data_IF_518762581482
#
_entry.id   IF_518762581482
#
_cell.length_a   1.000
_cell.length_b   1.000
_cell.length_c   1.000
_cell.angle_alpha   90.00
_cell.angle_beta   90.00
_cell.angle_gamma   90.00
#
_symmetry.space_group_name_H-M   'P 1'
#
loop_
_entity.id
_entity.type
_entity.pdbx_description
1 polymer ?
#
# COMPACT_ATOMS: atom_id res chain seq x y z
N UNK A 1 -9.23 0.17 8.25
CA UNK A 1 -7.97 0.71 7.19
C UNK A 1 -8.59 2.26 7.43
N UNK A 2 -7.99 3.53 7.25
CA UNK A 2 -8.31 4.72 7.01
C UNK A 2 -9.14 5.07 5.18
N UNK A 3 -10.15 5.84 5.43
CA UNK A 3 -10.64 6.26 4.33
C UNK A 3 -9.58 6.38 3.35
N UNK A 4 -8.87 7.32 3.98
CA UNK A 4 -7.63 7.63 2.63
C UNK A 4 -6.96 6.03 1.71
N UNK A 5 -6.33 5.32 2.49
CA UNK A 5 -5.95 4.28 2.25
C UNK A 5 -6.78 3.46 1.39
N UNK A 6 -8.36 3.61 1.54
CA UNK A 6 -9.15 2.90 0.64
C UNK A 6 -9.47 3.32 -0.27
N UNK A 7 -9.56 4.50 -0.37
CA UNK A 7 -9.06 5.80 -1.99
C UNK A 7 -7.81 5.47 -2.58
N UNK A 8 -6.95 5.48 -1.78
CA UNK A 8 -5.27 5.53 -2.50
C UNK A 8 -5.39 4.04 -2.96
N UNK A 9 -5.74 2.97 -2.47
CA UNK A 9 -6.08 1.35 -3.36
C UNK A 9 -6.88 1.38 -4.53
N UNK A 10 -7.74 2.32 -4.11
CA UNK A 10 -8.94 2.08 -5.14
C UNK A 10 -8.33 3.26 -6.52
N UNK A 11 -7.50 4.12 -6.10
CA UNK A 11 -6.59 5.02 -7.16
C UNK A 11 -5.41 4.41 -8.12
N UNK A 12 -4.73 3.45 -7.32
CA UNK A 12 -3.64 2.61 -7.73
C UNK A 12 -4.50 1.68 -9.11
N UNK A 13 -5.46 1.15 -8.15
CA UNK A 13 -6.25 -0.08 -9.33
C UNK A 13 -6.89 0.86 -10.62
N UNK A 14 -7.47 1.89 -10.62
CA UNK A 14 -7.64 2.82 -11.66
C UNK A 14 -6.56 3.26 -12.74
N UNK A 15 -5.85 3.40 -11.97
CA UNK A 15 -4.62 3.50 -13.07
C UNK A 15 -3.70 2.10 -13.53
N UNK A 16 -3.90 1.69 -12.74
CA UNK A 16 -3.47 0.23 -13.39
C UNK A 16 -3.84 -0.11 -14.78
N UNK A 17 -5.57 -0.17 -14.27
CA UNK A 17 -6.49 -0.56 -15.58
C UNK A 17 -6.37 0.34 -16.72
N UNK A 18 -6.28 1.80 -16.26
CA UNK A 18 -5.95 2.80 -17.84
C UNK A 18 -4.19 2.39 -18.35
N UNK A 19 -3.29 1.89 -17.25
CA UNK A 19 -2.08 1.60 -18.11
C UNK A 19 -2.28 0.39 -18.82
N UNK A 20 -2.87 -1.15 -18.19
CA UNK A 20 -3.52 -1.79 -19.27
C UNK A 20 -4.12 -1.44 -20.58
N UNK A 21 -5.19 -0.38 -20.49
CA UNK A 21 -5.64 -0.24 -21.79
C UNK A 21 -4.78 0.61 -22.80
N UNK A 22 -3.86 1.31 -22.24
CA UNK A 22 -3.07 2.13 -22.98
C UNK A 22 -2.09 1.11 -23.72
N UNK A 23 -1.85 0.20 -23.05
CA UNK A 23 -0.80 -1.16 -23.62
C UNK A 23 -1.88 -2.20 -24.27
N UNK A 24 -3.05 -2.24 -23.95
CA UNK A 24 -3.78 -3.30 -24.74
C UNK A 24 -4.14 -2.33 -26.80
N UNK A 25 -4.30 -0.70 -26.71
CA UNK A 25 -4.57 -0.07 -27.37
C UNK A 25 -3.09 0.31 -28.42
N UNK A 26 -2.16 -0.31 -27.58
CA UNK A 26 -1.02 0.37 -28.09
C UNK A 26 -0.40 1.76 -28.54
N UNK A 27 -1.32 2.27 -27.83
CA UNK A 27 -1.12 4.26 -27.65
C UNK A 27 -0.15 3.96 -26.20
N UNK A 28 0.81 5.44 -26.89
CA UNK A 28 1.98 5.81 -26.38
C UNK A 28 1.77 6.40 -24.48
N UNK A 29 2.20 5.68 -23.43
CA UNK A 29 1.47 5.89 -22.49
C UNK A 29 1.95 7.67 -21.74
N UNK A 30 1.08 8.15 -21.63
CA UNK A 30 1.75 9.34 -21.12
C UNK A 30 2.55 9.18 -20.16
N UNK A 31 3.82 10.07 -19.78
CA UNK A 31 4.96 10.12 -18.90
C UNK A 31 4.45 10.72 -17.14
N UNK A 32 3.18 11.78 -17.54
CA UNK A 32 2.32 12.16 -15.97
C UNK A 32 1.53 10.84 -15.23
N UNK A 33 1.28 10.08 -16.40
CA UNK A 33 0.44 8.56 -15.90
C UNK A 33 1.14 7.64 -15.18
N UNK A 34 2.01 7.17 -15.72
CA UNK A 34 3.46 6.45 -15.39
C UNK A 34 3.71 7.08 -13.42
N UNK A 35 4.35 8.47 -13.59
CA UNK A 35 4.39 9.04 -12.54
C UNK A 35 3.15 9.20 -11.25
N UNK A 36 2.03 9.16 -12.42
CA UNK A 36 1.41 8.95 -10.67
C UNK A 36 1.04 7.49 -10.64
N UNK A 37 0.94 6.47 -11.46
CA UNK A 37 0.74 5.41 -10.66
C UNK A 37 2.20 5.01 -10.04
N UNK A 38 3.12 5.29 -10.65
CA UNK A 38 4.37 4.91 -9.46
C UNK A 38 4.05 5.48 -8.58
N UNK A 39 3.73 6.71 -8.12
CA UNK A 39 3.48 7.97 -6.61
C UNK A 39 2.15 6.46 -5.71
N UNK A 40 1.00 6.23 -6.50
CA UNK A 40 -0.03 5.60 -5.93
C UNK A 40 0.83 4.21 -5.54
N UNK A 41 0.96 3.56 -6.30
CA UNK A 41 1.75 2.13 -5.89
C UNK A 41 2.99 2.41 -4.81
N UNK A 42 3.98 3.27 -4.59
CA UNK A 42 4.62 3.46 -3.61
C UNK A 42 3.65 3.95 -2.19
N UNK A 43 3.09 4.69 -2.60
CA UNK A 43 2.15 4.86 -1.30
C UNK A 43 1.66 3.88 -0.56
N UNK A 44 0.63 2.93 -1.28
CA UNK A 44 -0.27 1.58 -1.36
C UNK A 44 1.27 0.89 -0.52
N UNK A 45 2.10 0.50 -0.95
CA UNK A 45 3.16 -0.47 -0.73
C UNK A 45 4.15 0.55 1.05
N UNK A 46 4.22 1.61 1.13
CA UNK A 46 4.40 1.40 2.34
C UNK A 46 3.42 1.69 3.66
N UNK A 47 1.96 1.73 2.81
CA UNK A 47 0.85 1.59 3.76
C UNK A 47 0.77 0.24 4.50
N UNK A 48 1.08 -1.05 2.86
CA UNK A 48 1.00 -1.99 3.27
C UNK A 48 2.00 -2.94 4.22
N UNK A 49 3.32 -2.49 3.96
CA UNK A 49 4.74 -2.94 5.45
C UNK A 49 4.22 -1.73 6.36
N UNK A 50 3.52 -0.67 6.74
CA UNK A 50 3.70 0.13 8.27
C UNK A 50 2.86 -0.61 8.84
N UNK A 51 1.37 -1.41 8.28
CA UNK A 51 0.50 -2.02 9.13
C UNK A 51 1.20 -3.19 9.03
N UNK A 52 1.80 -4.13 8.77
CA UNK A 52 2.91 -5.37 9.26
C UNK A 52 3.78 -5.10 9.87
N UNK A 53 4.58 -4.05 10.03
CA UNK A 53 5.50 -3.84 10.59
C UNK A 53 4.74 -3.07 12.41
N UNK A 54 3.66 -2.53 12.33
CA UNK A 54 2.36 -2.14 13.24
C UNK A 54 2.05 -3.29 14.23
N UNK A 55 1.98 -4.33 13.33
CA UNK A 55 1.50 -5.71 13.65
C UNK A 55 2.56 -6.65 14.44
N UNK A 56 3.60 -6.08 13.73
CA UNK A 56 5.08 -7.33 14.61
C UNK A 56 5.33 -6.52 16.03
N UNK A 57 5.29 -5.03 15.40
CA UNK A 57 6.01 -4.84 17.00
C UNK A 57 4.67 -5.02 17.83
N UNK A 58 3.53 -4.61 17.72
CA UNK A 58 2.26 -5.05 18.80
C UNK A 58 2.73 -6.26 19.16
N UNK A 59 2.79 -7.52 18.77
CA UNK A 59 2.41 -8.56 18.96
C UNK A 59 4.14 -8.58 19.81
N UNK A 60 5.25 -8.16 19.45
CA UNK A 60 6.32 -8.24 20.43
C UNK A 60 6.39 -7.48 21.96
N UNK A 61 5.77 -6.46 21.84
CA UNK A 61 5.53 -5.89 22.94
C UNK A 61 4.75 -6.43 23.79
N UNK A 62 3.63 -7.27 24.07
CA UNK A 62 2.91 -8.03 24.42
C UNK A 62 3.23 -9.39 24.47
N UNK A 63 4.11 -9.99 23.88
CA UNK A 63 4.69 -11.11 24.57
C UNK A 63 5.65 -10.90 25.96
N UNK A 64 6.47 -9.85 25.52
CA UNK A 64 7.03 -9.39 26.77
C UNK A 64 6.50 -9.11 28.00
N UNK A 65 5.47 -8.49 27.87
CA UNK A 65 4.43 -8.43 28.88
C UNK A 65 4.37 -9.66 29.60
N UNK A 66 3.70 -10.73 29.29
CA UNK A 66 2.99 -11.69 30.22
C UNK A 66 4.23 -12.24 30.61
N UNK A 67 5.82 -12.46 30.65
CA UNK A 67 6.72 -12.86 30.93
C UNK A 67 6.90 -12.38 32.51
N UNK A 68 6.13 -11.24 33.09
CA UNK A 68 6.84 -10.55 33.94
C UNK A 68 5.78 -10.48 35.31
N UNK A 69 4.34 -10.76 34.41
CA UNK A 69 3.50 -11.09 35.89
C UNK A 69 3.21 -12.22 36.39
N UNK A 70 4.27 -12.87 36.26
CA UNK A 70 4.36 -14.59 36.68
C UNK A 70 5.92 -14.95 37.54
N UNK A 71 6.41 -14.09 38.03
CA UNK A 71 7.54 -14.21 39.34
C UNK A 71 7.38 -13.72 40.31
#
# INVERSE_FOLDING_TARGET
MKLQDIVAASMTIILLLAIITFTVLEIATPEELKLAFGVAVGWVFSRGINGKVNGLKRRSTNGNGADKAGS
#
